data_IF_152681054563
#
_entry.id   IF_152681054563
#
_cell.length_a   1.000
_cell.length_b   1.000
_cell.length_c   1.000
_cell.angle_alpha   90.00
_cell.angle_beta   90.00
_cell.angle_gamma   90.00
#
_symmetry.space_group_name_H-M   'P 1'
#
loop_
_entity.id
_entity.type
_entity.pdbx_description
1 polymer ?
#
# COMPACT_ATOMS: atom_id res chain seq x y z
N UNK A 1 -25.28 40.51 7.95
CA UNK A 1 -24.57 39.84 7.18
C UNK A 1 -23.23 39.02 7.39
N UNK A 2 -23.61 38.16 8.32
CA UNK A 2 -22.29 36.92 8.79
C UNK A 2 -22.19 35.22 9.23
N UNK A 3 -23.14 34.86 9.19
CA UNK A 3 -23.44 33.81 9.42
C UNK A 3 -22.17 32.91 9.06
N UNK A 4 -21.46 32.55 10.41
CA UNK A 4 -20.41 31.90 10.47
C UNK A 4 -20.96 30.33 10.45
N UNK A 5 -21.02 29.40 9.51
CA UNK A 5 -21.04 28.09 9.66
C UNK A 5 -20.16 27.49 10.70
N UNK A 6 -20.58 26.86 11.48
CA UNK A 6 -19.93 26.24 12.29
C UNK A 6 -19.46 24.64 11.48
N UNK A 7 -18.60 23.99 11.16
CA UNK A 7 -18.37 22.58 10.42
C UNK A 7 -19.46 21.61 11.73
N UNK A 8 -19.85 20.87 11.37
CA UNK A 8 -20.74 20.19 11.74
C UNK A 8 -19.95 18.39 12.09
N UNK A 9 -19.58 18.36 13.56
CA UNK A 9 -19.08 17.41 13.37
C UNK A 9 -19.95 15.80 12.77
N UNK A 10 -19.33 15.39 11.90
CA UNK A 10 -20.47 14.09 10.57
C UNK A 10 -20.47 12.84 11.74
N UNK A 11 -21.53 12.58 12.08
CA UNK A 11 -21.83 11.33 12.76
C UNK A 11 -20.39 10.27 12.36
N UNK A 12 -20.57 9.44 12.63
CA UNK A 12 -19.51 7.74 11.67
C UNK A 12 -20.00 7.14 10.48
N UNK A 13 -20.33 7.85 9.84
CA UNK A 13 -20.85 6.77 8.31
C UNK A 13 -20.35 5.70 8.34
N UNK A 14 -21.09 4.40 8.49
CA UNK A 14 -20.73 3.21 8.60
C UNK A 14 -20.39 2.75 7.60
N UNK A 15 -18.74 2.24 7.07
CA UNK A 15 -18.52 1.72 5.89
C UNK A 15 -19.44 0.95 5.44
N UNK A 16 -19.95 0.64 3.63
CA UNK A 16 -20.41 0.45 2.85
C UNK A 16 -19.63 -1.26 3.73
N UNK A 17 -20.72 -2.22 2.79
CA UNK A 17 -20.36 -3.57 2.94
C UNK A 17 -21.36 -4.09 2.13
N UNK A 18 -21.24 -5.84 1.59
CA UNK A 18 -22.14 -6.14 1.01
C UNK A 18 -23.75 -6.62 1.32
N UNK A 19 -24.52 -6.88 1.16
CA UNK A 19 -26.12 -7.16 1.70
C UNK A 19 -25.85 -8.27 2.17
N UNK A 20 -24.66 -9.54 2.21
CA UNK A 20 -24.83 -10.66 2.90
C UNK A 20 -24.11 -11.01 4.16
N UNK A 21 -22.97 -9.28 4.13
CA UNK A 21 -21.96 -9.45 5.39
C UNK A 21 -22.78 -8.39 6.10
N UNK A 22 -22.26 -8.63 7.21
CA UNK A 22 -22.42 -7.80 8.80
C UNK A 22 -21.88 -6.28 8.48
N UNK A 23 -22.41 -5.20 8.87
CA UNK A 23 -21.46 -4.06 9.50
C UNK A 23 -20.13 -4.05 9.81
N UNK A 24 -19.47 -3.68 9.42
CA UNK A 24 -17.89 -3.15 10.03
C UNK A 24 -18.22 -2.91 11.97
N UNK A 25 -17.67 -3.40 12.93
CA UNK A 25 -17.27 -2.34 14.21
C UNK A 25 -16.43 -2.21 14.41
N UNK A 26 -16.49 -0.99 15.08
CA UNK A 26 -15.22 0.08 15.48
C UNK A 26 -14.19 -0.95 15.93
N UNK A 27 -14.07 -2.30 16.47
CA UNK A 27 -12.86 -2.93 16.91
C UNK A 27 -12.35 -3.53 15.54
N UNK A 28 -13.24 -4.11 14.59
CA UNK A 28 -12.70 -4.42 13.39
C UNK A 28 -11.90 -3.55 12.88
N UNK A 29 -12.61 -1.95 12.57
CA UNK A 29 -11.94 -1.04 11.90
C UNK A 29 -10.41 -0.49 12.44
N UNK A 30 -10.57 -0.75 13.81
CA UNK A 30 -9.29 -0.52 14.44
C UNK A 30 -8.14 -1.61 14.70
N UNK A 31 -8.46 -2.79 14.38
CA UNK A 31 -7.65 -3.90 14.72
C UNK A 31 -6.92 -3.85 12.62
N UNK A 32 -7.46 -3.78 11.58
CA UNK A 32 -7.75 -3.12 10.14
C UNK A 32 -6.22 -2.16 10.36
N UNK A 33 -6.69 -0.96 10.64
CA UNK A 33 -5.73 0.71 10.53
C UNK A 33 -4.79 0.11 11.47
N UNK A 34 -4.69 -0.96 12.43
CA UNK A 34 -3.57 -1.09 13.43
C UNK A 34 -2.24 -2.08 12.60
N UNK A 35 -2.80 -2.74 11.62
CA UNK A 35 -2.29 -3.40 10.83
C UNK A 35 -2.12 -3.12 9.52
N UNK A 36 -2.43 -2.14 9.09
CA UNK A 36 -2.11 -1.02 8.24
C UNK A 36 -0.66 -0.38 8.41
N UNK A 37 -1.08 0.52 9.27
CA UNK A 37 -0.13 1.29 9.75
C UNK A 37 1.21 0.54 10.51
N UNK A 38 1.53 -1.01 10.82
CA UNK A 38 2.39 -1.45 10.97
C UNK A 38 3.13 -1.76 9.85
N UNK A 39 2.21 -2.38 8.64
CA UNK A 39 2.88 -2.55 7.49
C UNK A 39 3.59 -1.30 6.91
N UNK A 40 2.91 -0.04 7.12
CA UNK A 40 3.47 1.04 6.90
C UNK A 40 4.64 1.19 7.02
N UNK A 41 5.16 0.89 8.75
CA UNK A 41 6.33 1.24 9.34
C UNK A 41 7.62 -0.08 8.89
N UNK A 42 6.95 -1.01 8.36
CA UNK A 42 7.77 -1.83 8.09
C UNK A 42 7.99 -1.67 6.65
N UNK A 43 7.64 -1.66 5.55
CA UNK A 43 7.85 -0.87 4.52
C UNK A 43 8.91 0.44 4.51
N UNK A 44 8.19 1.05 5.46
CA UNK A 44 9.18 2.43 5.40
C UNK A 44 10.77 1.91 5.81
N UNK A 45 10.97 1.01 6.87
CA UNK A 45 12.03 0.05 7.10
C UNK A 45 12.87 -0.56 5.70
N UNK A 46 12.52 -1.26 5.24
CA UNK A 46 12.27 -2.07 4.27
C UNK A 46 12.99 -1.22 3.04
N UNK A 47 12.12 -0.38 2.58
CA UNK A 47 12.82 1.23 1.45
C UNK A 47 13.78 1.54 2.19
N UNK A 48 14.02 2.12 3.53
CA UNK A 48 14.99 3.00 3.90
C UNK A 48 16.88 1.68 3.62
N UNK A 49 16.26 0.49 3.91
CA UNK A 49 17.45 -0.62 3.80
C UNK A 49 18.11 -0.62 2.44
N UNK A 50 16.72 -1.17 1.24
CA UNK A 50 17.52 -1.08 -0.11
C UNK A 50 17.71 -0.18 -0.69
N UNK A 51 17.03 1.17 -0.15
CA UNK A 51 18.05 2.58 -0.46
C UNK A 51 19.64 2.14 -0.10
N UNK A 52 19.75 2.26 1.45
CA UNK A 52 21.27 2.02 1.50
C UNK A 52 21.65 1.17 0.95
N UNK A 53 21.92 0.07 1.27
CA UNK A 53 22.47 -1.21 0.04
C UNK A 53 22.66 -0.75 -1.59
N UNK A 54 21.40 0.24 -1.88
CA UNK A 54 21.96 0.41 -3.17
C UNK A 54 22.88 1.77 -3.25
N UNK A 55 22.87 2.30 -2.31
CA UNK A 55 23.84 3.40 -2.27
C UNK A 55 25.42 2.49 -2.28
N UNK A 56 25.48 1.38 -1.12
CA UNK A 56 26.75 0.89 -1.09
C UNK A 56 26.89 0.22 -2.22
N UNK A 57 26.25 -0.46 -3.15
CA UNK A 57 26.71 -0.87 -4.41
C UNK A 57 26.72 -0.29 -5.95
N UNK A 58 26.57 1.04 -5.68
CA UNK A 58 27.24 2.57 -6.43
C UNK A 58 28.90 2.99 -5.96
N UNK A 59 29.15 2.65 -4.73
CA UNK A 59 30.60 3.23 -4.58
C UNK A 59 31.13 1.70 -5.04
N UNK A 60 30.73 0.50 -4.49
CA UNK A 60 31.84 -0.47 -5.20
C UNK A 60 32.09 -0.75 -6.50
N UNK A 61 31.07 -0.32 -7.52
CA UNK A 61 31.22 -0.38 -8.71
C UNK A 61 32.22 1.10 -9.00
N UNK A 62 32.74 2.25 -8.57
CA UNK A 62 33.91 3.14 -8.76
C UNK A 62 34.51 2.29 -8.88
N UNK A 63 35.18 1.64 -7.96
CA UNK A 63 36.37 1.37 -7.61
C UNK A 63 36.90 0.30 -8.69
N UNK A 64 36.46 -0.22 -9.58
CA UNK A 64 36.26 -1.07 -10.58
C UNK A 64 37.73 -1.76 -11.33
N UNK A 65 38.89 -0.89 -10.69
CA UNK A 65 39.99 -1.64 -11.33
C UNK A 65 40.07 -3.40 -10.96
N UNK A 66 39.75 -4.14 -11.86
CA UNK A 66 40.31 -5.29 -11.98
C UNK A 66 38.75 -6.30 -12.07
N UNK A 67 37.50 -5.91 -12.40
CA UNK A 67 36.38 -6.72 -12.62
C UNK A 67 36.83 -7.23 -14.04
N UNK A 68 36.16 -8.48 -13.99
CA UNK A 68 36.05 -8.72 -15.48
C UNK A 68 34.87 -8.74 -16.36
N UNK A 69 33.91 -9.36 -16.94
CA UNK A 69 33.15 -9.20 -17.58
C UNK A 69 31.82 -9.64 -16.74
N UNK A 70 32.17 -10.90 -16.02
CA UNK A 70 31.10 -11.50 -15.14
C UNK A 70 31.08 -10.96 -13.70
N UNK A 71 32.20 -10.20 -13.26
CA UNK A 71 31.74 -9.73 -11.95
C UNK A 71 30.58 -8.11 -12.47
N UNK A 72 31.54 -7.64 -13.49
CA UNK A 72 30.53 -6.13 -13.92
C UNK A 72 28.71 -6.59 -13.94
N UNK A 73 28.88 -8.00 -14.56
CA UNK A 73 27.20 -8.52 -15.37
C UNK A 73 26.72 -8.94 -13.47
N UNK A 74 27.40 -9.19 -12.46
CA UNK A 74 26.88 -9.53 -11.14
C UNK A 74 26.49 -8.44 -10.31
N UNK A 75 27.64 -7.41 -10.67
CA UNK A 75 26.95 -6.02 -10.00
C UNK A 75 25.79 -5.33 -10.32
N UNK A 76 26.03 -5.51 -11.89
CA UNK A 76 24.26 -5.01 -12.53
C UNK A 76 23.66 -5.78 -11.81
N UNK A 77 23.16 -6.97 -11.96
CA UNK A 77 22.44 -7.56 -11.78
C UNK A 77 21.87 -7.45 -10.25
N UNK A 78 22.83 -7.47 -8.94
CA UNK A 78 22.34 -7.14 -7.81
C UNK A 78 21.54 -5.88 -7.29
N UNK A 79 22.51 -4.12 -8.52
CA UNK A 79 21.38 -3.57 -8.48
C UNK A 79 20.15 -3.37 -8.87
N UNK A 80 19.64 -4.07 -9.65
CA UNK A 80 18.65 -4.31 -10.55
C UNK A 80 17.99 -4.93 -9.77
N UNK A 81 17.94 -6.05 -9.02
CA UNK A 81 17.43 -6.67 -8.01
C UNK A 81 16.83 -5.75 -6.95
N UNK A 82 17.87 -4.99 -6.10
CA UNK A 82 17.98 -4.20 -5.04
C UNK A 82 17.07 -2.67 -5.25
N UNK A 83 16.86 -2.07 -6.48
CA UNK A 83 15.87 -1.35 -6.87
C UNK A 83 14.79 -2.37 -7.65
N UNK A 84 14.43 -3.08 -7.71
CA UNK A 84 13.08 -3.84 -8.23
C UNK A 84 12.27 -4.03 -6.70
N UNK A 85 13.28 -4.74 -5.93
CA UNK A 85 13.15 -4.52 -3.93
C UNK A 85 12.11 -3.29 -3.49
N UNK A 86 13.18 -2.15 -3.95
CA UNK A 86 12.56 -1.13 -3.39
C UNK A 86 11.66 -0.33 -4.57
N UNK A 87 11.18 -0.60 -5.51
CA UNK A 87 10.45 0.12 -6.21
C UNK A 87 8.82 -0.68 -5.62
N UNK A 88 8.97 -2.06 -5.55
CA UNK A 88 8.05 -2.91 -5.12
C UNK A 88 7.55 -2.16 -3.55
N UNK A 89 8.12 -2.65 -2.96
CA UNK A 89 8.39 -2.02 -1.41
C UNK A 89 7.04 -0.30 -1.22
N UNK A 90 7.54 0.60 -2.09
CA UNK A 90 6.94 1.76 -2.46
C UNK A 90 5.83 1.72 -2.79
N UNK A 91 5.50 0.90 -3.67
CA UNK A 91 4.16 0.53 -4.58
C UNK A 91 3.32 0.11 -3.47
N UNK A 92 3.67 -0.69 -2.61
CA UNK A 92 2.79 -1.38 -1.42
C UNK A 92 2.65 -0.13 -0.08
N UNK A 93 3.80 0.71 0.11
CA UNK A 93 3.57 1.95 1.02
C UNK A 93 2.31 2.85 0.26
N UNK A 94 2.14 2.81 -0.48
CA UNK A 94 1.24 3.76 -1.23
C UNK A 94 0.10 3.64 -1.31
N UNK A 95 0.31 2.19 -1.92
CA UNK A 95 -1.32 1.08 -1.09
C UNK A 95 -1.97 1.30 0.31
N UNK A 96 -1.28 1.20 1.06
CA UNK A 96 -1.39 1.22 2.40
C UNK A 96 -1.49 2.49 3.15
N UNK A 97 -1.06 3.72 2.67
CA UNK A 97 -1.11 5.31 3.12
C UNK A 97 -2.44 5.49 2.22
N UNK A 98 -2.29 5.17 0.98
CA UNK A 98 -4.10 5.29 0.62
C UNK A 98 -5.28 4.86 1.31
N UNK A 99 -5.01 3.22 1.75
CA UNK A 99 -6.05 2.77 2.31
C UNK A 99 -5.95 3.74 3.88
N UNK A 100 -5.07 4.06 4.64
CA UNK A 100 -5.34 4.80 5.45
C UNK A 100 -6.61 6.33 5.11
N UNK A 101 -6.14 6.76 4.53
CA UNK A 101 -7.00 8.21 3.72
C UNK A 101 -8.18 8.05 3.65
N UNK A 102 -8.88 6.07 2.78
CA UNK A 102 -9.70 5.74 3.44
C UNK A 102 -10.46 5.39 4.06
N UNK A 103 -9.77 5.24 5.42
CA UNK A 103 -10.49 4.78 6.49
C UNK A 103 -10.77 5.67 7.11
N UNK A 104 -9.90 7.63 6.96
CA UNK A 104 -10.26 8.78 7.52
C UNK A 104 -11.33 8.93 7.16
N UNK A 105 -11.52 9.14 5.47
CA UNK A 105 -12.50 9.98 4.52
C UNK A 105 -13.59 9.23 4.66
N UNK A 106 -14.23 7.59 4.88
CA UNK A 106 -15.05 6.91 5.05
C UNK A 106 -15.50 6.10 3.47
N UNK A 107 -14.39 5.95 2.78
CA UNK A 107 -15.01 5.58 1.51
C UNK A 107 -14.29 3.73 1.55
N UNK A 108 -13.51 3.61 2.46
CA UNK A 108 -12.85 2.31 2.69
C UNK A 108 -14.07 1.20 2.51
N UNK A 109 -13.40 0.13 1.51
CA UNK A 109 -14.31 -0.94 1.48
C UNK A 109 -15.22 -0.59 -0.20
N UNK A 110 -15.22 0.56 -1.01
CA UNK A 110 -15.74 0.65 -2.20
C UNK A 110 -14.39 0.36 -3.12
N UNK A 111 -15.23 -0.13 -3.79
CA UNK A 111 -14.20 -0.53 -5.45
C UNK A 111 -14.16 0.65 -6.39
N UNK A 112 -12.82 1.12 -5.94
CA UNK A 112 -12.18 2.29 -7.08
C UNK A 112 -12.71 2.05 -8.51
N UNK A 113 -12.61 1.10 -8.89
CA UNK A 113 -12.88 0.87 -10.58
C UNK A 113 -15.19 0.60 -11.12
N UNK A 114 -15.52 0.28 -9.64
CA UNK A 114 -17.11 0.15 -10.05
C UNK A 114 -17.89 0.63 -8.71
N UNK A 115 -17.60 1.25 -8.21
CA UNK A 115 -18.56 1.78 -7.01
C UNK A 115 -18.77 0.54 -6.04
N UNK A 116 -18.92 -0.67 -6.07
CA UNK A 116 -19.46 -1.74 -5.56
C UNK A 116 -18.70 -2.50 -4.40
N UNK A 117 -19.49 -2.50 -3.33
CA UNK A 117 -18.47 -2.61 -2.06
C UNK A 117 -17.48 -4.24 -2.16
N UNK A 118 -16.18 -3.88 -1.58
CA UNK A 118 -15.22 -4.80 -1.38
C UNK A 118 -15.46 -5.60 -0.32
N UNK A 119 -15.80 -6.75 -0.42
CA UNK A 119 -16.10 -7.74 0.37
C UNK A 119 -15.09 -7.79 1.71
N UNK A 120 -15.80 -7.72 2.87
CA UNK A 120 -15.35 -7.70 3.84
C UNK A 120 -14.12 -8.47 4.71
N UNK A 121 -14.43 -9.92 4.10
CA UNK A 121 -13.22 -10.98 4.28
C UNK A 121 -12.05 -10.80 3.22
N UNK A 122 -12.38 -10.19 2.45
CA UNK A 122 -11.03 -9.87 1.38
C UNK A 122 -10.29 -8.79 1.63
N UNK A 123 -11.36 -7.82 2.51
CA UNK A 123 -10.47 -6.37 3.36
C UNK A 123 -9.82 -7.14 4.69
N UNK A 124 -10.10 -8.11 5.38
CA UNK A 124 -9.72 -8.92 6.46
C UNK A 124 -8.44 -9.52 5.84
N UNK A 125 -8.11 -9.98 4.75
CA UNK A 125 -7.27 -10.88 4.60
C UNK A 125 -6.20 -10.31 3.29
N UNK A 126 -6.96 -9.01 3.12
CA UNK A 126 -5.78 -7.80 2.24
C UNK A 126 -6.57 -6.59 2.18
N UNK A 127 -5.86 -5.78 3.49
CA UNK A 127 -6.41 -4.58 3.78
C UNK A 127 -6.44 -3.41 2.81
N UNK A 128 -4.86 -3.41 2.17
CA UNK A 128 -4.76 -2.34 1.34
C UNK A 128 -5.22 -2.21 -0.02
N UNK A 129 -6.31 -3.60 -0.09
CA UNK A 129 -6.98 -4.12 -1.61
C UNK A 129 -7.88 -3.26 -1.73
N UNK A 130 -7.99 -1.89 -3.09
CA UNK A 130 -9.30 -0.95 -3.89
C UNK A 130 -9.86 -1.61 -4.30
N UNK A 131 -9.96 -2.88 -5.15
CA UNK A 131 -10.57 -3.42 -6.15
C UNK A 131 -11.58 -4.47 -5.15
N UNK A 132 -12.60 -4.67 -5.87
CA UNK A 132 -13.36 -5.80 -6.20
C UNK A 132 -12.53 -7.14 -6.56
N UNK A 133 -12.76 -8.15 -6.27
CA UNK A 133 -12.79 -9.30 -6.91
C UNK A 133 -13.09 -9.03 -8.41
N UNK A 134 -13.78 -9.22 -8.99
CA UNK A 134 -14.15 -8.60 -10.19
C UNK A 134 -13.37 -7.98 -11.43
N UNK A 135 -13.16 -6.84 -10.49
CA UNK A 135 -12.83 -5.63 -11.23
C UNK A 135 -10.84 -6.58 -11.09
N UNK A 136 -10.37 -6.47 -9.85
CA UNK A 136 -9.34 -6.97 -10.09
C UNK A 136 -8.69 -8.39 -10.83
N UNK A 137 -9.70 -9.30 -11.02
CA UNK A 137 -9.22 -10.29 -11.80
C UNK A 137 -9.72 -9.90 -13.42
N UNK A 138 -10.48 -9.07 -13.91
CA UNK A 138 -10.55 -8.10 -15.51
C UNK A 138 -8.87 -7.58 -15.73
N UNK A 139 -8.51 -6.60 -14.83
CA UNK A 139 -7.18 -5.81 -14.16
C UNK A 139 -6.28 -7.12 -14.75
N UNK A 140 -6.16 -8.21 -13.88
CA UNK A 140 -4.99 -9.55 -14.32
C UNK A 140 -4.89 -9.87 -15.41
N UNK A 141 -6.05 -9.42 -16.38
CA UNK A 141 -6.12 -10.40 -17.60
C UNK A 141 -6.12 -9.75 -18.82
N UNK A 142 -5.66 -8.50 -18.55
CA UNK A 142 -4.89 -7.34 -19.31
C UNK A 142 -3.77 -7.46 -19.50
#
# INVERSE_FOLDING_TARGET
>A
MKRTSAATKAAPRSLRVRDDESPWTAKELREIRTEIEADVAHLRQEITVAEADLVGLMRDAGDGAGDDQADAGAKTFEREQEISLANNAREMLDQNLHALERLDDGSYGICESCGNPIGKLRLQAAPRATLCVTCKTKQERR
#
